data_IF_913841050314
#
_entry.id   IF_913841050314
#
_cell.length_a   1.000
_cell.length_b   1.000
_cell.length_c   1.000
_cell.angle_alpha   90.00
_cell.angle_beta   90.00
_cell.angle_gamma   90.00
#
_symmetry.space_group_name_H-M   'P 1'
#
loop_
_entity.id
_entity.type
_entity.pdbx_description
1 polymer ?
#
# COMPACT_ATOMS: atom_id res chain seq x y z
N UNK A 1 2.51 12.28 -1.81
CA UNK A 1 3.09 12.20 -0.11
C UNK A 1 3.81 10.79 -0.95
N UNK A 2 5.01 10.98 0.35
CA UNK A 2 6.18 9.64 0.44
C UNK A 2 5.73 9.25 1.86
N UNK A 3 5.16 8.32 2.44
CA UNK A 3 5.16 7.15 3.60
C UNK A 3 6.45 6.28 3.78
N UNK A 4 7.47 6.26 4.35
CA UNK A 4 8.78 5.38 4.32
C UNK A 4 7.73 3.99 4.11
N UNK A 5 7.32 3.21 4.96
CA UNK A 5 6.82 2.27 5.10
C UNK A 5 5.33 2.25 6.15
N UNK A 6 4.22 1.27 5.64
CA UNK A 6 3.04 1.57 6.56
C UNK A 6 3.31 0.27 7.22
N UNK A 7 3.10 0.18 8.18
CA UNK A 7 3.30 -1.22 9.58
C UNK A 7 2.72 -1.29 10.25
N UNK A 8 1.18 0.04 10.30
CA UNK A 8 -0.31 -0.51 10.94
C UNK A 8 -0.95 0.29 10.08
N UNK A 9 -2.36 -0.32 10.73
CA UNK A 9 -3.74 0.08 10.24
C UNK A 9 -3.88 1.79 9.85
N UNK A 10 -3.58 2.76 11.05
CA UNK A 10 -3.85 3.53 11.18
C UNK A 10 -3.07 4.52 10.37
N UNK A 11 -1.76 3.98 10.05
CA UNK A 11 -1.07 5.13 9.13
C UNK A 11 -1.83 3.71 7.81
N UNK A 12 -2.37 3.13 7.33
CA UNK A 12 -3.03 2.49 6.25
C UNK A 12 -4.16 3.47 6.02
N UNK A 13 -5.20 3.47 6.70
CA UNK A 13 -6.03 3.99 6.90
C UNK A 13 -5.90 5.86 6.01
N UNK A 14 -4.61 6.92 6.97
CA UNK A 14 -4.83 7.57 6.52
C UNK A 14 -3.73 7.86 4.79
N UNK A 15 -2.88 6.58 4.57
CA UNK A 15 -2.33 6.66 2.81
C UNK A 15 -3.37 6.72 2.11
N UNK A 16 -4.72 5.41 2.21
CA UNK A 16 -5.58 5.64 1.72
C UNK A 16 -6.56 7.18 1.44
N UNK A 17 -6.82 7.19 2.50
CA UNK A 17 -7.75 8.95 2.47
C UNK A 17 -7.06 9.75 1.64
N UNK A 18 -5.96 9.98 2.20
CA UNK A 18 -4.78 10.75 0.93
C UNK A 18 -4.74 10.45 -0.17
N UNK A 19 -4.88 9.32 -0.60
CA UNK A 19 -4.93 8.61 -2.05
C UNK A 19 -6.60 9.24 -2.84
N UNK A 20 -7.71 8.72 -1.78
CA UNK A 20 -8.79 9.14 -2.68
C UNK A 20 -9.29 11.02 -2.48
N UNK A 21 -8.19 11.52 -1.94
CA UNK A 21 -8.81 13.13 -1.88
C UNK A 21 -7.34 13.79 -2.76
N UNK A 22 -7.28 12.60 -3.67
CA UNK A 22 -6.47 13.36 -4.72
C UNK A 22 -4.63 13.91 -4.88
N UNK A 23 -4.52 13.14 -3.31
CA UNK A 23 -2.93 12.98 -3.61
C UNK A 23 -2.47 11.69 -3.76
N UNK A 24 -1.17 11.78 -4.90
CA UNK A 24 -0.28 10.59 -4.93
C UNK A 24 0.58 10.11 -4.40
N UNK A 25 0.11 9.12 -3.41
CA UNK A 25 0.83 8.40 -2.37
C UNK A 25 1.79 7.22 -2.57
N UNK A 26 3.51 7.72 -2.30
CA UNK A 26 3.81 6.28 -2.79
C UNK A 26 4.12 5.89 -0.61
N UNK A 27 4.34 4.58 -0.87
CA UNK A 27 5.18 3.98 0.15
C UNK A 27 5.63 2.28 -0.26
N UNK A 28 6.71 1.50 1.12
CA UNK A 28 6.77 0.52 1.04
C UNK A 28 5.89 0.12 1.73
N UNK A 29 6.30 -2.02 1.64
CA UNK A 29 5.62 -2.83 2.34
C UNK A 29 6.98 -3.82 1.92
N UNK A 30 6.84 -4.46 3.50
CA UNK A 30 7.51 -6.08 3.30
C UNK A 30 6.77 -6.95 2.71
N UNK A 31 7.00 -7.42 1.44
CA UNK A 31 6.33 -8.32 1.06
C UNK A 31 7.22 -9.12 0.38
N UNK A 32 6.78 -10.47 0.04
CA UNK A 32 7.73 -11.07 -1.20
C UNK A 32 6.86 -10.95 -2.50
N UNK A 33 6.41 -10.92 -3.01
CA UNK A 33 5.38 -10.46 -4.17
C UNK A 33 4.72 -9.57 -4.03
N UNK A 34 4.37 -9.12 -5.28
CA UNK A 34 3.13 -7.87 -5.69
C UNK A 34 2.06 -8.53 -5.73
N UNK A 35 1.16 -9.48 -5.87
CA UNK A 35 0.11 -9.72 -5.11
C UNK A 35 -0.21 -9.96 -4.02
N UNK A 36 1.05 -10.82 -3.05
CA UNK A 36 1.46 -10.76 -1.50
C UNK A 36 0.77 -9.24 -0.87
N UNK A 37 1.86 -8.28 -1.41
CA UNK A 37 1.00 -7.08 -1.00
C UNK A 37 -0.54 -6.52 -1.00
N UNK A 38 -0.84 -7.45 -1.64
CA UNK A 38 -2.51 -6.73 -1.62
C UNK A 38 -3.34 -7.55 -0.81
N UNK A 39 -2.92 -8.92 -0.59
CA UNK A 39 -3.54 -9.77 0.11
C UNK A 39 -3.00 -8.85 1.89
N UNK A 40 -1.75 -8.72 1.89
CA UNK A 40 -1.08 -8.05 2.98
C UNK A 40 -2.23 -6.62 3.47
N UNK A 41 -2.24 -5.74 2.67
CA UNK A 41 -3.16 -4.77 2.88
C UNK A 41 -4.79 -4.87 3.39
N UNK A 42 -4.82 -5.89 2.77
CA UNK A 42 -6.20 -6.87 4.01
C UNK A 42 -6.47 -6.95 5.16
N UNK A 43 -5.18 -7.83 4.56
CA UNK A 43 -4.60 -8.46 6.26
C UNK A 43 -4.28 -7.57 7.57
N UNK A 44 -4.23 -6.29 7.67
CA UNK A 44 -4.07 -4.77 8.15
C UNK A 44 -5.53 -4.31 8.18
N UNK A 45 -6.55 -4.67 7.93
CA UNK A 45 -7.89 -4.56 8.03
C UNK A 45 -8.10 -2.94 6.87
N UNK A 46 -7.33 -3.06 5.79
CA UNK A 46 -8.33 -2.09 4.67
C UNK A 46 -9.09 -3.04 3.79
N UNK A 47 -9.92 -2.53 3.88
CA UNK A 47 -11.32 -2.86 3.01
C UNK A 47 -10.64 -3.17 1.67
N UNK A 48 -11.04 -4.23 0.91
CA UNK A 48 -11.34 -4.92 -0.48
C UNK A 48 -11.09 -3.53 -1.76
N UNK A 49 -12.54 -2.64 -1.34
CA UNK A 49 -12.92 -1.88 -2.32
C UNK A 49 -12.01 -0.52 -2.24
N UNK A 50 -11.82 -0.33 -0.80
CA UNK A 50 -10.63 1.30 -0.92
C UNK A 50 -9.36 0.64 -1.76
N UNK A 51 -8.76 -0.13 -1.22
CA UNK A 51 -7.55 -1.03 -1.81
C UNK A 51 -7.76 -0.59 -3.55
N UNK A 52 -8.99 -1.22 -3.91
CA UNK A 52 -8.89 -1.66 -5.58
C UNK A 52 -9.25 0.32 -6.25
N UNK A 53 -9.93 0.95 -5.01
CA UNK A 53 -10.26 2.36 -5.49
C UNK A 53 -8.62 3.60 -5.68
N UNK A 54 -7.65 2.95 -4.70
CA UNK A 54 -6.84 3.78 -4.40
C UNK A 54 -5.37 3.49 -5.39
N UNK A 55 -5.27 1.48 -4.92
CA UNK A 55 -4.11 1.19 -5.60
C UNK A 55 -3.76 1.32 -7.26
N UNK A 56 -3.12 2.50 -7.41
CA UNK A 56 -2.55 2.36 -8.80
C UNK A 56 -1.58 1.06 -9.52
N UNK A 57 -0.38 0.84 -8.60
CA UNK A 57 0.39 -0.74 -8.98
C UNK A 57 1.37 -0.97 -7.65
N UNK A 58 1.75 -2.14 -7.61
CA UNK A 58 2.90 -2.62 -6.37
C UNK A 58 3.98 -2.97 -7.66
N UNK A 59 5.34 -2.46 -6.80
CA UNK A 59 6.36 -2.97 -7.54
C UNK A 59 6.98 -3.76 -6.70
N UNK A 60 7.44 -5.25 -7.38
CA UNK A 60 7.98 -6.12 -6.10
C UNK A 60 9.53 -6.27 -7.05
N UNK A 61 10.86 -5.24 -5.93
CA UNK A 61 12.07 -5.03 -6.57
C UNK A 61 12.92 -6.10 -5.76
N UNK A 62 13.52 -6.36 -6.41
CA UNK A 62 14.86 -7.24 -5.86
C UNK A 62 16.31 -6.86 -6.80
N UNK A 63 17.63 -6.96 -5.70
CA UNK A 63 18.65 -6.41 -6.21
C UNK A 63 19.65 -7.63 -6.52
N UNK A 64 20.51 -7.66 -7.74
CA UNK A 64 21.21 -8.90 -8.05
C UNK A 64 22.55 -8.22 -7.97
N UNK A 65 23.59 -9.05 -7.74
CA UNK A 65 25.15 -8.59 -7.92
C UNK A 65 25.37 -8.92 -9.23
#
# INVERSE_FOLDING_TARGET
IMIGEIRDEETLEAAIHASLTGHMVFSTLHSNTTAATVTRLVEMGADPQMICSSVLGVLAQRLAR
#
